data_IF_282451324217
#
_entry.id   IF_282451324217
#
_cell.length_a   1.000
_cell.length_b   1.000
_cell.length_c   1.000
_cell.angle_alpha   90.00
_cell.angle_beta   90.00
_cell.angle_gamma   90.00
#
_symmetry.space_group_name_H-M   'P 1'
#
loop_
_entity.id
_entity.type
_entity.pdbx_description
1 polymer ?
#
# COMPACT_ATOMS: atom_id res chain seq x y z
N UNK A 1 -32.42 -29.57 -16.00
CA UNK A 1 -31.38 -28.37 -16.31
C UNK A 1 -30.92 -27.43 -15.07
N UNK A 2 -29.96 -28.06 -13.99
CA UNK A 2 -29.72 -27.82 -12.68
C UNK A 2 -28.20 -28.76 -12.80
N UNK A 3 -26.92 -28.17 -13.58
CA UNK A 3 -26.05 -28.93 -13.38
C UNK A 3 -24.74 -28.12 -13.58
N UNK A 4 -24.76 -26.81 -13.89
CA UNK A 4 -23.90 -25.66 -14.75
C UNK A 4 -22.98 -24.49 -13.22
N UNK A 5 -23.90 -24.74 -12.41
CA UNK A 5 -23.59 -23.51 -11.38
C UNK A 5 -22.79 -23.90 -10.35
N UNK A 6 -22.20 -25.30 -10.36
CA UNK A 6 -21.23 -25.61 -9.49
C UNK A 6 -19.54 -25.68 -9.97
N UNK A 7 -19.62 -25.85 -11.38
CA UNK A 7 -18.02 -26.03 -11.72
C UNK A 7 -17.35 -24.33 -11.81
N UNK A 8 -18.25 -23.84 -12.59
CA UNK A 8 -17.91 -21.95 -12.38
C UNK A 8 -17.43 -21.58 -11.22
N UNK A 9 -17.87 -21.80 -10.38
CA UNK A 9 -17.66 -21.34 -8.50
C UNK A 9 -15.99 -21.91 -8.28
N UNK A 10 -15.73 -23.56 -8.89
CA UNK A 10 -14.62 -24.31 -8.27
C UNK A 10 -13.39 -23.63 -8.81
N UNK A 11 -13.56 -23.07 -10.50
CA UNK A 11 -12.56 -22.92 -11.35
C UNK A 11 -12.03 -20.88 -10.81
N UNK A 12 -12.98 -20.34 -10.22
CA UNK A 12 -12.73 -19.25 -9.49
C UNK A 12 -12.43 -18.87 -8.23
N UNK A 13 -12.12 -19.97 -7.45
CA UNK A 13 -11.73 -20.41 -6.24
C UNK A 13 -10.28 -20.78 -6.68
N UNK A 14 -10.32 -21.60 -7.36
CA UNK A 14 -8.64 -21.89 -7.83
C UNK A 14 -7.83 -21.04 -8.05
N UNK A 15 -8.27 -20.58 -9.27
CA UNK A 15 -7.73 -19.39 -10.10
C UNK A 15 -7.21 -18.00 -8.65
N UNK A 16 -8.41 -18.21 -7.68
CA UNK A 16 -8.05 -17.07 -6.50
C UNK A 16 -6.71 -17.42 -5.48
N UNK A 17 -6.87 -18.89 -5.28
CA UNK A 17 -5.78 -19.58 -4.53
C UNK A 17 -4.61 -19.78 -5.39
N UNK A 18 -4.18 -19.37 -6.97
CA UNK A 18 -2.90 -19.81 -7.62
C UNK A 18 -2.63 -18.27 -7.46
N UNK A 19 -3.35 -17.29 -7.84
CA UNK A 19 -3.15 -15.37 -7.75
C UNK A 19 -2.42 -15.27 -6.25
N UNK A 20 -3.00 -15.85 -5.18
CA UNK A 20 -2.79 -15.72 -3.84
C UNK A 20 -1.57 -16.13 -3.38
N UNK A 21 -1.11 -17.23 -3.86
CA UNK A 21 0.22 -18.16 -3.34
C UNK A 21 1.36 -17.44 -4.46
N UNK A 22 1.32 -16.85 -6.06
CA UNK A 22 1.65 -16.30 -6.80
C UNK A 22 2.30 -14.88 -6.07
N UNK A 23 1.26 -13.85 -5.87
CA UNK A 23 1.66 -12.82 -4.88
C UNK A 23 2.52 -13.43 -3.65
N UNK A 24 2.19 -13.96 -3.24
CA UNK A 24 2.83 -14.65 -1.60
C UNK A 24 4.66 -15.05 -2.07
N UNK A 25 4.46 -15.55 -3.26
CA UNK A 25 6.09 -16.07 -3.62
C UNK A 25 6.57 -14.79 -4.17
N UNK A 26 6.39 -13.86 -4.86
CA UNK A 26 6.71 -12.46 -5.44
C UNK A 26 6.97 -11.66 -4.23
N UNK A 27 5.83 -11.43 -3.00
CA UNK A 27 6.41 -10.83 -1.65
C UNK A 27 7.40 -11.36 -1.11
N UNK A 28 7.66 -12.55 -0.76
CA UNK A 28 8.73 -13.08 -0.45
C UNK A 28 10.22 -12.84 -1.22
N UNK A 29 10.35 -12.40 -2.81
CA UNK A 29 11.83 -12.20 -3.21
C UNK A 29 11.62 -10.85 -3.18
N UNK A 30 10.52 -9.95 -3.20
CA UNK A 30 11.08 -8.69 -2.77
C UNK A 30 11.17 -8.40 -1.27
N UNK A 31 11.27 -9.19 -0.41
CA UNK A 31 11.58 -8.74 1.26
C UNK A 31 12.53 -8.73 1.10
N UNK A 32 13.48 -10.23 0.57
CA UNK A 32 14.83 -10.61 0.29
C UNK A 32 15.46 -9.52 -0.18
N UNK A 33 14.64 -9.09 -1.05
CA UNK A 33 15.53 -8.29 -2.28
C UNK A 33 15.55 -6.35 -1.38
N UNK A 34 15.00 -6.45 -0.33
CA UNK A 34 15.06 -5.31 0.48
C UNK A 34 15.59 -5.22 1.66
N UNK A 35 15.86 -6.47 2.46
CA UNK A 35 16.70 -6.76 3.30
C UNK A 35 18.05 -6.11 3.57
N UNK A 36 18.83 -6.07 2.68
CA UNK A 36 20.19 -5.54 3.35
C UNK A 36 19.98 -3.99 3.18
N UNK A 37 18.50 -3.18 2.95
CA UNK A 37 18.71 -1.90 2.70
C UNK A 37 17.87 -1.28 4.11
N UNK A 38 18.30 -0.99 5.71
CA UNK A 38 17.47 -0.51 6.42
C UNK A 38 16.80 0.65 5.95
N UNK A 39 15.30 0.59 6.49
CA UNK A 39 14.26 1.56 5.92
C UNK A 39 13.27 1.13 4.70
N UNK A 40 14.04 0.11 3.70
CA UNK A 40 12.85 -0.14 2.46
C UNK A 40 11.84 -0.51 2.75
N UNK A 41 11.03 -1.32 2.54
CA UNK A 41 10.20 -1.97 2.82
C UNK A 41 8.85 -2.04 1.67
N UNK A 42 8.41 -3.31 1.55
CA UNK A 42 7.28 -4.01 0.79
C UNK A 42 5.84 -2.97 1.40
N UNK A 43 5.27 -2.61 0.37
CA UNK A 43 3.68 -2.12 0.77
C UNK A 43 2.57 -2.91 0.40
N UNK A 44 3.08 -3.28 -1.06
CA UNK A 44 1.89 -4.76 -1.60
C UNK A 44 2.52 -4.89 -2.46
N UNK A 45 2.06 -6.13 -3.22
CA UNK A 45 2.15 -6.50 -4.53
C UNK A 45 0.50 -6.68 -5.20
N UNK A 46 0.37 -6.55 -6.26
CA UNK A 46 -0.74 -6.51 -6.88
C UNK A 46 -0.10 -7.11 -8.47
N UNK A 47 -1.15 -8.42 -8.90
CA UNK A 47 -0.97 -9.30 -10.43
C UNK A 47 -2.45 -8.53 -11.07
N UNK A 48 -2.07 -8.09 -12.15
CA UNK A 48 -3.40 -8.04 -13.14
C UNK A 48 -3.18 -9.10 -13.98
N UNK A 49 -4.92 -8.97 -14.79
CA UNK A 49 -4.70 -9.63 -15.63
C UNK A 49 -3.65 -9.45 -16.61
N UNK A 50 -3.26 -10.45 -17.76
CA UNK A 50 -1.95 -10.76 -18.30
C UNK A 50 -0.56 -10.69 -17.98
N UNK A 51 -0.44 -11.02 -16.46
CA UNK A 51 0.50 -10.94 -15.56
C UNK A 51 1.22 -10.02 -15.63
N UNK A 52 0.99 -8.72 -15.34
CA UNK A 52 1.02 -7.33 -15.32
C UNK A 52 1.03 -7.39 -13.74
N UNK A 53 2.63 -7.48 -12.98
CA UNK A 53 2.98 -7.43 -12.22
C UNK A 53 3.54 -5.93 -11.53
N UNK A 54 2.49 -5.56 -10.23
CA UNK A 54 2.52 -4.13 -9.73
C UNK A 54 3.13 -4.32 -8.36
N UNK A 55 4.32 -3.82 -8.14
CA UNK A 55 5.29 -3.92 -6.61
C UNK A 55 5.32 -2.73 -6.03
N UNK A 56 4.54 -2.16 -5.26
CA UNK A 56 4.44 -0.88 -4.35
C UNK A 56 5.84 -1.11 -3.33
N UNK A 57 6.68 -0.32 -3.02
CA UNK A 57 7.67 -0.01 -1.93
C UNK A 57 7.83 0.85 -1.39
N UNK A 58 8.15 1.10 -0.02
CA UNK A 58 8.57 2.37 0.40
C UNK A 58 9.76 2.07 1.37
N UNK A 59 9.71 3.58 1.66
CA UNK A 59 11.18 3.60 2.78
C UNK A 59 11.04 4.65 4.25
N UNK A 60 11.25 4.30 5.07
CA UNK A 60 11.44 4.97 6.39
C UNK A 60 11.32 6.31 6.11
N UNK A 61 12.69 6.93 5.60
CA UNK A 61 13.37 8.10 5.60
C UNK A 61 12.45 9.09 4.98
N UNK A 62 12.87 10.71 5.52
CA UNK A 62 12.24 11.70 4.58
C UNK A 62 11.72 12.03 3.51
N UNK A 63 13.42 11.64 2.62
CA UNK A 63 13.00 11.88 1.46
C UNK A 63 11.91 10.61 0.46
N UNK A 64 11.63 9.47 1.48
CA UNK A 64 11.03 7.99 0.66
C UNK A 64 11.52 7.22 -0.21
N UNK A 65 10.72 7.06 -1.08
CA UNK A 65 11.63 5.90 -2.21
C UNK A 65 12.50 6.91 -3.52
N UNK A 66 13.54 6.98 -3.58
CA UNK A 66 13.84 7.36 -4.85
C UNK A 66 13.61 6.32 -6.41
N UNK A 67 13.51 7.38 -7.34
CA UNK A 67 13.55 6.56 -8.59
C UNK A 67 14.59 5.45 -8.58
N UNK A 68 15.71 5.47 -8.46
CA UNK A 68 17.46 4.74 -8.63
C UNK A 68 17.07 3.82 -7.90
N UNK A 69 16.32 3.86 -6.56
CA UNK A 69 16.29 2.71 -5.75
C UNK A 69 15.32 1.96 -6.17
N UNK A 70 14.07 2.15 -7.16
CA UNK A 70 13.28 1.41 -7.51
C UNK A 70 13.72 1.02 -9.05
N UNK A 71 14.37 1.85 -9.76
CA UNK A 71 14.93 0.74 -10.90
C UNK A 71 15.77 -0.14 -10.58
N UNK A 72 17.08 -0.22 -9.34
CA UNK A 72 17.49 -0.88 -8.77
C UNK A 72 16.74 -2.59 -8.72
N UNK A 73 15.51 -2.06 -7.76
CA UNK A 73 15.17 -3.41 -6.90
C UNK A 73 14.51 -3.76 -8.16
N UNK A 74 14.19 -3.13 -9.37
CA UNK A 74 12.84 -3.64 -10.14
C UNK A 74 13.51 -4.54 -11.37
N UNK A 75 15.32 -4.27 -11.66
CA UNK A 75 16.23 -5.00 -12.33
C UNK A 75 16.76 -6.43 -11.54
N UNK A 76 16.30 -6.07 -10.19
CA UNK A 76 17.19 -7.45 -9.31
C UNK A 76 16.07 -8.72 -9.46
N UNK A 77 14.37 -7.76 -8.93
CA UNK A 77 13.08 -8.96 -8.70
C UNK A 77 13.10 -9.18 -10.79
N UNK A 78 13.49 -8.84 -11.80
CA UNK A 78 13.30 -8.85 -13.09
C UNK A 78 14.05 -10.33 -13.48
N UNK A 79 15.11 -9.76 -13.19
CA UNK A 79 16.25 -11.22 -13.14
C UNK A 79 15.62 -12.81 -12.63
N UNK A 80 15.15 -12.69 -10.93
CA UNK A 80 14.48 -13.53 -10.11
C UNK A 80 13.82 -13.83 -10.84
N UNK A 81 12.40 -13.20 -11.14
CA UNK A 81 11.37 -13.54 -11.53
C UNK A 81 11.74 -14.44 -13.14
N UNK A 82 12.51 -14.29 -14.36
CA UNK A 82 12.94 -14.72 -15.35
C UNK A 82 13.61 -16.17 -15.29
N UNK A 83 14.47 -16.07 -13.92
CA UNK A 83 15.38 -17.53 -13.74
C UNK A 83 14.17 -18.28 -12.41
N UNK A 84 12.85 -17.98 -12.36
CA UNK A 84 11.97 -18.40 -11.29
C UNK A 84 10.98 -19.60 -12.53
N UNK A 85 10.71 -20.18 -12.11
CA UNK A 85 9.53 -21.71 -12.84
C UNK A 85 7.99 -20.85 -12.86
N UNK A 86 7.96 -19.59 -12.37
CA UNK A 86 6.85 -18.75 -11.87
C UNK A 86 6.29 -18.20 -13.70
N UNK A 87 6.76 -17.92 -14.51
CA UNK A 87 6.52 -17.57 -15.62
C UNK A 87 7.77 -18.31 -16.68
N UNK A 88 7.05 -19.22 -16.85
CA UNK A 88 7.77 -20.28 -17.95
C UNK A 88 7.54 -19.73 -19.54
N UNK A 89 6.47 -19.16 -19.91
CA UNK A 89 6.84 -18.96 -21.07
C UNK A 89 7.51 -17.32 -21.29
N UNK A 90 8.18 -16.57 -20.21
CA UNK A 90 8.91 -15.00 -19.85
C UNK A 90 7.50 -14.35 -20.28
N UNK A 91 6.18 -14.36 -20.12
CA UNK A 91 4.93 -13.84 -20.25
C UNK A 91 4.99 -12.91 -19.19
N UNK A 92 5.69 -12.01 -18.49
CA UNK A 92 4.83 -11.40 -17.90
C UNK A 92 5.56 -9.51 -18.04
N UNK A 93 5.12 -8.95 -17.64
CA UNK A 93 5.40 -7.48 -17.24
C UNK A 93 5.79 -7.05 -15.57
N UNK A 94 6.54 -6.37 -15.45
CA UNK A 94 6.94 -5.63 -14.06
C UNK A 94 7.03 -4.31 -13.80
N UNK A 95 6.50 -3.71 -13.01
CA UNK A 95 6.79 -2.63 -12.55
C UNK A 95 6.95 -2.34 -10.86
N UNK A 96 7.99 -1.98 -10.40
CA UNK A 96 8.34 -1.44 -9.16
C UNK A 96 8.83 0.10 -9.15
N UNK A 97 7.34 0.41 -7.88
CA UNK A 97 7.39 2.00 -7.60
C UNK A 97 7.02 2.08 -6.16
N UNK A 98 7.03 3.24 -6.07
CA UNK A 98 6.92 4.07 -4.46
C UNK A 98 4.87 4.04 -4.58
N UNK A 99 4.21 3.55 -3.73
CA UNK A 99 2.87 3.91 -3.42
C UNK A 99 2.88 5.76 -3.95
N UNK A 100 1.96 5.78 -4.85
CA UNK A 100 1.55 7.44 -5.47
C UNK A 100 0.89 8.27 -4.56
N UNK A 101 1.14 9.57 -5.03
CA UNK A 101 0.62 10.34 -3.92
C UNK A 101 -1.02 10.19 -4.06
N UNK A 102 -1.40 10.36 -3.11
CA UNK A 102 -3.06 9.97 -3.04
C UNK A 102 -3.70 8.65 -2.97
N UNK A 103 -2.46 7.25 -3.02
CA UNK A 103 -2.74 6.40 -2.35
C UNK A 103 -3.35 6.27 -0.86
N UNK A 104 -3.69 5.51 -0.51
CA UNK A 104 -3.86 5.02 0.94
C UNK A 104 -2.90 4.78 1.66
N UNK A 105 -2.51 5.27 2.92
CA UNK A 105 -1.57 4.65 3.52
C UNK A 105 -2.24 2.93 4.48
N UNK A 106 -1.53 1.89 3.93
CA UNK A 106 -1.64 0.80 4.18
C UNK A 106 -0.95 -0.33 5.25
N UNK A 107 0.15 0.61 5.83
CA UNK A 107 1.06 -0.26 7.13
C UNK A 107 1.06 1.10 7.85
N UNK A 108 1.14 0.64 9.24
CA UNK A 108 1.32 1.37 10.45
C UNK A 108 2.32 1.93 10.26
N UNK A 109 3.87 1.72 9.96
CA UNK A 109 4.95 2.49 9.90
C UNK A 109 5.13 3.53 8.37
N UNK A 110 3.98 3.51 7.88
CA UNK A 110 3.37 4.89 6.88
C UNK A 110 2.90 6.23 7.41
N UNK A 111 1.98 5.48 8.35
CA UNK A 111 1.45 6.54 9.50
C UNK A 111 2.81 7.66 9.98
N UNK A 112 3.08 6.00 10.69
CA UNK A 112 4.12 7.04 11.26
C UNK A 112 5.55 8.07 10.82
N UNK A 113 5.60 7.56 9.32
CA UNK A 113 6.46 8.63 8.51
C UNK A 113 5.31 9.48 8.14
N UNK A 114 4.31 9.85 8.33
CA UNK A 114 3.65 10.29 7.72
C UNK A 114 2.80 11.93 8.86
N UNK A 115 3.43 11.38 10.25
CA UNK A 115 3.33 12.60 11.09
C UNK A 115 3.37 14.32 10.69
N UNK A 116 2.75 14.89 11.50
CA UNK A 116 2.94 16.25 10.82
C UNK A 116 2.03 16.35 9.74
N UNK A 117 1.94 15.45 9.25
CA UNK A 117 1.14 15.96 7.52
C UNK A 117 -0.72 15.65 7.51
N UNK A 118 -0.87 17.00 6.58
CA UNK A 118 -2.28 16.78 6.58
C UNK A 118 -2.79 15.37 5.64
N UNK A 119 -3.90 14.91 6.54
CA UNK A 119 -4.26 13.40 5.91
C UNK A 119 -6.23 13.44 5.93
N UNK A 120 -6.71 12.91 4.89
CA UNK A 120 -7.96 12.50 4.64
C UNK A 120 -8.19 11.34 5.33
N UNK A 121 -9.26 11.64 6.40
CA UNK A 121 -9.73 10.31 6.87
C UNK A 121 -11.08 9.68 6.65
N UNK A 122 -11.10 8.74 5.83
CA UNK A 122 -12.80 7.94 5.78
C UNK A 122 -12.99 6.99 6.35
N UNK A 123 -14.03 7.21 7.11
CA UNK A 123 -14.75 5.88 8.56
C UNK A 123 -15.57 4.94 7.50
N UNK A 124 -15.41 4.33 7.81
CA UNK A 124 -16.09 2.65 7.57
C UNK A 124 -17.21 2.95 7.44
N UNK A 125 -18.33 4.04 7.97
CA UNK A 125 -19.83 4.78 7.61
C UNK A 125 -19.90 5.68 6.37
N UNK A 126 -18.22 5.84 6.14
CA UNK A 126 -18.47 6.81 4.55
C UNK A 126 -18.22 8.03 5.01
N UNK A 127 -18.15 8.52 6.32
CA UNK A 127 -18.02 9.80 6.93
C UNK A 127 -16.52 10.07 6.57
N UNK A 128 -16.12 11.42 6.48
CA UNK A 128 -14.80 11.55 6.60
C UNK A 128 -14.71 13.22 7.00
N UNK A 129 -13.10 12.97 7.62
CA UNK A 129 -12.47 14.34 8.57
C UNK A 129 -11.30 13.91 8.17
N UNK A 130 -10.85 15.70 7.88
CA UNK A 130 -9.37 16.15 7.06
C UNK A 130 -8.76 16.51 8.85
N UNK A 131 -7.72 16.37 8.95
CA UNK A 131 -6.63 16.80 9.54
C UNK A 131 -5.24 16.44 9.95
N UNK A 132 -4.34 17.34 10.42
CA UNK A 132 -2.78 17.04 10.73
C UNK A 132 -2.93 15.57 11.25
N UNK A 133 -2.10 15.10 10.67
CA UNK A 133 -1.61 13.47 11.86
C UNK A 133 -0.76 14.16 12.85
N UNK A 134 -1.15 14.03 14.30
CA UNK A 134 -0.29 14.23 15.09
C UNK A 134 0.79 13.24 15.57
N UNK A 135 -0.16 12.21 15.92
CA UNK A 135 -0.04 10.83 16.85
C UNK A 135 -0.44 9.37 15.99
N UNK A 136 0.43 8.26 16.34
CA UNK A 136 -0.08 7.39 15.68
C UNK A 136 0.40 6.15 16.75
N UNK A 137 -0.43 5.25 17.67
CA UNK A 137 -0.21 4.59 18.20
C UNK A 137 -0.75 3.09 17.84
N UNK A 138 -0.52 2.02 18.39
CA UNK A 138 -1.00 0.69 17.89
C UNK A 138 -2.13 0.33 17.37
N UNK A 139 -3.28 0.93 18.06
CA UNK A 139 -4.62 0.97 18.08
C UNK A 139 -5.25 2.16 17.27
N UNK A 140 -4.83 2.85 17.61
CA UNK A 140 -5.17 4.48 17.00
C UNK A 140 -4.46 5.33 16.22
N UNK A 141 -5.50 6.42 15.44
CA UNK A 141 -4.25 7.84 15.27
C UNK A 141 -4.68 8.81 15.72
N UNK A 142 -4.08 10.17 16.42
CA UNK A 142 -4.62 11.24 16.60
C UNK A 142 -4.22 12.32 15.24
N UNK A 143 -5.42 12.96 15.32
CA UNK A 143 -5.50 14.02 14.06
C UNK A 143 -6.18 15.59 14.98
N UNK A 144 -5.47 16.21 14.77
CA UNK A 144 -5.65 17.68 14.73
C UNK A 144 -6.25 18.72 13.61
N UNK A 145 -7.62 19.24 13.95
CA UNK A 145 -8.45 19.91 12.91
C UNK A 145 -8.13 21.45 13.26
N UNK A 146 -7.91 22.27 12.68
CA UNK A 146 -8.28 23.66 12.78
C UNK A 146 -9.52 24.26 12.07
N UNK A 147 -10.31 25.05 12.84
CA UNK A 147 -11.70 25.29 12.44
C UNK A 147 -11.56 27.03 12.71
N UNK A 148 -12.25 27.75 11.87
CA UNK A 148 -12.12 28.92 12.24
C UNK A 148 -10.99 29.54 11.09
N UNK A 149 -11.05 31.01 11.35
CA UNK A 149 -10.03 31.82 10.56
C UNK A 149 -9.64 33.38 11.56
N UNK A 150 -8.47 33.36 11.77
CA UNK A 150 -7.28 34.63 12.23
C UNK A 150 -7.52 33.93 14.03
N UNK A 151 -7.80 35.66 14.88
CA UNK A 151 -7.90 35.45 16.18
C UNK A 151 -8.98 33.91 17.00
N UNK A 152 -9.70 33.21 15.54
CA UNK A 152 -11.03 32.85 16.09
C UNK A 152 -10.78 31.11 15.84
N UNK A 153 -9.57 31.06 15.23
CA UNK A 153 -9.37 29.13 14.73
C UNK A 153 -9.15 28.76 16.59
N UNK A 154 -9.98 27.44 16.77
CA UNK A 154 -10.18 26.82 18.06
C UNK A 154 -9.06 25.48 16.80
N UNK A 155 -8.46 25.16 17.86
CA UNK A 155 -8.01 23.84 17.48
C UNK A 155 -8.94 22.32 18.07
N UNK A 156 -9.24 21.63 17.39
CA UNK A 156 -10.06 20.40 17.72
C UNK A 156 -8.81 19.35 17.49
N UNK A 157 -8.69 17.93 18.62
CA UNK A 157 -8.26 17.03 18.71
C UNK A 157 -8.82 15.86 18.18
N UNK A 158 -8.97 14.40 17.70
CA UNK A 158 -9.61 13.73 17.64
C UNK A 158 -8.75 12.34 17.41
N UNK A 159 -8.88 11.48 18.51
CA UNK A 159 -8.46 10.14 18.62
C UNK A 159 -9.54 8.82 17.71
N UNK A 160 -8.63 8.33 16.91
CA UNK A 160 -9.47 7.56 15.64
C UNK A 160 -9.07 6.76 15.52
N UNK A 161 -9.19 5.31 16.33
CA UNK A 161 -9.47 3.55 16.34
C UNK A 161 -9.05 3.45 15.00
N UNK A 162 -7.89 2.66 14.81
CA UNK A 162 -7.80 2.16 13.42
C UNK A 162 -9.29 0.99 12.63
N UNK A 163 -9.81 0.16 13.72
CA UNK A 163 -10.51 -0.37 13.08
C UNK A 163 -12.28 0.69 12.93
N UNK A 164 -12.17 1.95 12.56
CA UNK A 164 -13.08 2.89 12.33
C UNK A 164 -12.65 2.91 11.13
N UNK A 165 -11.40 3.08 10.55
CA UNK A 165 -10.59 3.78 9.34
C UNK A 165 -10.86 2.80 7.97
N UNK A 166 -11.38 2.97 7.15
CA UNK A 166 -11.90 2.56 5.93
C UNK A 166 -10.53 2.67 5.06
N UNK A 167 -10.11 3.82 4.79
CA UNK A 167 -8.96 4.75 3.98
C UNK A 167 -8.11 5.98 4.59
N UNK A 168 -6.90 6.08 4.96
CA UNK A 168 -6.52 7.29 4.89
C UNK A 168 -5.43 7.66 3.91
N UNK A 169 -5.68 8.75 3.44
CA UNK A 169 -4.40 9.60 2.15
C UNK A 169 -3.92 11.09 3.12
N UNK A 170 -2.94 11.06 2.34
CA UNK A 170 -1.90 12.09 2.54
C UNK A 170 -2.36 13.22 1.21
N UNK A 171 -3.09 14.43 1.83
CA UNK A 171 -3.16 15.34 1.69
C UNK A 171 -1.84 16.39 0.99
N UNK A 172 -1.73 16.63 -0.37
CA UNK A 172 -0.90 17.70 -1.11
C UNK A 172 -0.80 18.89 -1.02
N UNK A 173 0.01 19.95 -0.05
CA UNK A 173 -0.59 21.39 -0.18
C UNK A 173 0.44 21.95 -1.33
N UNK A 174 -0.16 22.37 -2.24
CA UNK A 174 0.51 23.12 -3.32
C UNK A 174 0.77 24.17 -3.43
#
# INVERSE_FOLDING_TARGET
MKHQKGTANRSLLFLSKMNDTLIQTIEKMVTSLLAPEKGDFLVSVKIKPTNNIKVFIDSDGDDGMSIEKCVRYNRALYRQLEESPLFPDGNFSLEVSSPGIGEPLKLHRQYLKNKGRMVDVVFNDGSQKEGTLIEVTENDILISEITGKGKKAETKQFIIPFENIKSTTVQIKF
#
